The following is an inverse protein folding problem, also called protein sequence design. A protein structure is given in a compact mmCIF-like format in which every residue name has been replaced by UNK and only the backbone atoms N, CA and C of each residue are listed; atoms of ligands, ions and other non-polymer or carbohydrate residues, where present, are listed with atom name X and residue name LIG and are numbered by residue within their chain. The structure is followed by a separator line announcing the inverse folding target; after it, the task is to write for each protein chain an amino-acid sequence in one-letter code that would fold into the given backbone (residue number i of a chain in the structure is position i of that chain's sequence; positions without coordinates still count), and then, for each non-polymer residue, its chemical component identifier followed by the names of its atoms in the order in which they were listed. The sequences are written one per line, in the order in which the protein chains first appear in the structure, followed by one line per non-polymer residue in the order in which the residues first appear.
data_IF_809309327389
#
_entry.id   IF_809309327389
#
_cell.length_a   1.000
_cell.length_b   1.000
_cell.length_c   1.000
_cell.angle_alpha   90.00
_cell.angle_beta   90.00
_cell.angle_gamma   90.00
#
_symmetry.space_group_name_H-M   'P 1'
#
loop_
_entity.id
_entity.type
_entity.pdbx_description
1 polymer ?
#
# COMPACT_ATOMS: atom_id res chain seq x y z
N UNK A 1 -15.42 9.34 -33.34
CA UNK A 1 -14.90 9.86 -32.23
C UNK A 1 -13.65 10.98 -32.25
N UNK A 2 -13.62 12.33 -31.82
CA UNK A 2 -12.58 12.92 -32.26
C UNK A 2 -11.41 12.91 -31.15
N UNK A 3 -10.69 13.41 -32.09
CA UNK A 3 -8.96 13.12 -31.79
C UNK A 3 -8.55 13.68 -30.56
N UNK A 4 -9.63 15.17 -29.56
CA UNK A 4 -9.42 14.96 -28.58
C UNK A 4 -10.00 13.96 -27.89
N UNK A 5 -10.95 13.37 -27.88
CA UNK A 5 -11.82 12.40 -27.16
C UNK A 5 -10.87 11.26 -26.76
N UNK A 6 -10.27 10.87 -27.98
CA UNK A 6 -9.19 9.86 -27.89
C UNK A 6 -7.65 9.89 -27.23
N UNK A 7 -7.76 11.11 -26.92
CA UNK A 7 -6.28 11.94 -26.16
C UNK A 7 -6.48 11.45 -24.69
N UNK A 8 -8.01 11.98 -24.38
CA UNK A 8 -8.46 12.10 -22.80
C UNK A 8 -8.52 10.79 -22.68
N UNK A 9 -9.24 9.72 -22.99
CA UNK A 9 -9.32 8.28 -23.45
C UNK A 9 -7.91 7.80 -22.39
N UNK A 10 -6.84 7.82 -23.78
CA UNK A 10 -5.45 7.05 -23.05
C UNK A 10 -4.89 8.01 -21.84
N UNK A 11 -5.20 8.86 -22.11
CA UNK A 11 -4.46 9.62 -20.73
C UNK A 11 -5.39 9.05 -19.63
N UNK A 12 -6.57 8.94 -19.49
CA UNK A 12 -7.13 8.34 -17.97
C UNK A 12 -7.08 7.12 -18.11
N UNK A 13 -7.26 6.01 -19.33
CA UNK A 13 -6.79 4.91 -18.66
C UNK A 13 -5.43 4.14 -18.57
N UNK A 14 -4.50 5.46 -18.98
CA UNK A 14 -2.92 5.30 -18.19
C UNK A 14 -2.80 5.96 -16.78
N UNK A 15 -3.70 6.98 -16.56
CA UNK A 15 -3.69 7.00 -15.02
C UNK A 15 -4.19 6.59 -14.33
N UNK A 16 -5.86 5.66 -14.80
CA UNK A 16 -6.15 4.75 -14.22
C UNK A 16 -5.60 3.21 -13.63
N UNK A 17 -4.40 3.24 -14.35
CA UNK A 17 -3.35 1.75 -14.39
C UNK A 17 -2.36 2.32 -13.85
N UNK A 18 -2.45 3.48 -12.99
CA UNK A 18 -1.46 4.04 -12.67
C UNK A 18 -0.05 4.36 -13.00
N UNK A 19 -0.14 4.14 -14.44
CA UNK A 19 1.10 4.72 -15.10
C UNK A 19 1.32 5.93 -15.79
N UNK A 20 0.51 6.97 -15.80
CA UNK A 20 0.68 8.20 -15.89
C UNK A 20 1.94 9.16 -15.08
N UNK A 21 2.64 9.73 -15.95
CA UNK A 21 3.41 10.54 -15.43
C UNK A 21 2.62 11.81 -15.09
N UNK A 22 3.15 12.61 -14.00
CA UNK A 22 2.45 14.32 -13.63
C UNK A 22 2.10 15.04 -14.85
N UNK A 23 2.90 15.07 -15.21
CA UNK A 23 2.59 16.03 -17.00
C UNK A 23 0.96 15.81 -17.47
N UNK A 24 1.61 14.21 -17.62
CA UNK A 24 0.09 13.28 -18.29
C UNK A 24 -1.02 14.15 -17.47
N UNK A 25 -1.21 13.83 -16.44
CA UNK A 25 -1.94 13.61 -15.54
C UNK A 25 -2.87 15.52 -15.47
N UNK A 26 -1.74 16.21 -15.32
CA UNK A 26 -1.80 17.50 -15.70
C UNK A 26 -2.28 17.88 -17.09
N UNK A 27 -2.07 17.21 -17.96
CA UNK A 27 -2.50 17.15 -19.48
C UNK A 27 -4.01 17.12 -19.58
N UNK A 28 -4.34 15.66 -18.19
CA UNK A 28 -5.85 14.63 -18.52
C UNK A 28 -6.15 16.17 -17.91
N UNK A 29 -6.18 16.82 -16.35
CA UNK A 29 -7.00 17.36 -15.74
C UNK A 29 -7.23 18.62 -16.56
N UNK A 30 -6.43 19.46 -17.47
CA UNK A 30 -6.48 20.60 -18.26
C UNK A 30 -7.44 19.95 -19.39
N UNK A 31 -7.22 19.28 -19.92
CA UNK A 31 -8.32 18.84 -21.08
C UNK A 31 -9.60 17.91 -20.59
N UNK A 32 -10.17 18.05 -19.67
CA UNK A 32 -11.28 17.92 -18.96
C UNK A 32 -11.74 19.24 -18.53
N UNK A 33 -11.40 19.69 -18.05
CA UNK A 33 -11.75 21.28 -17.23
C UNK A 33 -11.87 21.86 -18.68
N UNK A 34 -11.62 21.79 -20.12
CA UNK A 34 -11.49 22.94 -20.68
C UNK A 34 -12.24 22.53 -22.13
N UNK A 35 -13.15 21.36 -21.97
CA UNK A 35 -14.10 21.07 -23.13
C UNK A 35 -15.04 20.20 -22.83
N UNK A 36 -16.04 19.94 -23.46
CA UNK A 36 -16.97 18.84 -23.18
C UNK A 36 -16.36 17.19 -22.60
N UNK A 37 -16.87 16.52 -21.57
CA UNK A 37 -16.13 15.30 -20.88
C UNK A 37 -17.19 14.86 -21.94
N UNK A 38 -16.15 13.74 -22.09
CA UNK A 38 -16.93 11.66 -22.83
C UNK A 38 -17.96 11.77 -21.38
N UNK A 39 -19.12 10.43 -21.88
CA UNK A 39 -20.05 10.44 -21.17
C UNK A 39 -19.40 9.21 -19.58
N UNK A 40 -18.53 8.91 -20.32
CA UNK A 40 -17.71 7.42 -19.64
C UNK A 40 -16.71 8.06 -18.79
N UNK A 41 -16.14 9.15 -18.68
CA UNK A 41 -14.97 9.43 -18.02
C UNK A 41 -15.74 11.10 -16.73
N UNK A 42 -17.13 10.88 -16.82
CA UNK A 42 -17.80 11.92 -16.11
C UNK A 42 -17.87 11.51 -14.79
N UNK A 43 -17.36 10.58 -14.03
CA UNK A 43 -16.92 10.29 -12.84
C UNK A 43 -15.70 10.66 -12.38
N UNK A 44 -14.86 10.18 -13.50
CA UNK A 44 -13.18 10.51 -13.29
C UNK A 44 -13.06 12.21 -12.80
N UNK A 45 -13.89 12.80 -13.90
CA UNK A 45 -13.69 13.96 -13.98
C UNK A 45 -14.22 14.83 -12.21
N UNK A 46 -15.31 14.29 -11.74
CA UNK A 46 -15.86 14.22 -10.60
C UNK A 46 -14.90 14.31 -9.35
N UNK A 47 -14.40 12.93 -9.53
CA UNK A 47 -13.12 12.84 -8.75
C UNK A 47 -12.12 14.04 -8.81
N UNK A 48 -11.46 14.26 -10.25
CA UNK A 48 -10.59 15.34 -9.83
C UNK A 48 -10.61 16.62 -9.53
N UNK A 49 -12.31 16.41 -9.31
CA UNK A 49 -13.11 18.00 -9.25
C UNK A 49 -13.04 17.55 -7.59
N UNK A 50 -13.76 16.64 -7.04
CA UNK A 50 -12.96 16.60 -5.54
C UNK A 50 -11.85 16.62 -5.06
N UNK A 51 -10.54 15.97 -5.17
CA UNK A 51 -9.68 15.79 -5.41
C UNK A 51 -8.87 17.07 -4.92
N UNK A 52 -9.23 17.95 -5.92
CA UNK A 52 -9.30 20.14 -6.12
C UNK A 52 -9.79 20.08 -5.35
N UNK A 53 -11.02 20.21 -4.61
CA UNK A 53 -11.51 20.93 -3.81
C UNK A 53 -10.58 20.62 -2.51
N UNK A 54 -10.56 19.32 -1.77
CA UNK A 54 -9.63 18.53 -0.61
C UNK A 54 -8.32 19.99 -0.63
N UNK A 55 -7.74 19.73 -2.02
CA UNK A 55 -6.60 20.01 -2.03
C UNK A 55 -6.32 21.77 -1.40
N UNK A 56 -7.24 22.11 -1.39
CA UNK A 56 -7.44 23.63 -1.33
C UNK A 56 -8.05 24.01 0.27
N UNK A 57 -8.65 23.28 0.86
CA UNK A 57 -9.08 22.86 2.08
C UNK A 57 -7.87 22.89 3.08
N UNK A 58 -7.16 23.92 3.75
CA UNK A 58 -5.76 24.57 4.33
C UNK A 58 -6.64 24.36 6.06
N UNK A 59 -5.83 23.49 6.51
CA UNK A 59 -6.42 23.51 8.22
C UNK A 59 -6.26 25.07 8.68
N UNK A 60 -7.67 25.54 9.46
CA UNK A 60 -7.76 26.89 9.81
C UNK A 60 -6.52 27.24 10.46
N UNK A 61 -6.03 28.58 10.46
CA UNK A 61 -4.23 28.83 11.22
C UNK A 61 -5.29 29.06 12.65
N UNK A 62 -4.70 28.05 13.51
CA UNK A 62 -5.13 27.95 14.93
C UNK A 62 -4.47 29.14 16.06
N UNK A 63 -3.97 30.12 15.05
CA UNK A 63 -3.50 31.57 15.21
C UNK A 63 -3.94 32.60 15.63
N UNK A 64 -5.71 32.37 15.09
CA UNK A 64 -6.11 33.68 14.89
C UNK A 64 -7.35 33.82 16.06
N UNK A 65 -7.00 32.79 17.03
CA UNK A 65 -8.16 33.07 18.55
C UNK A 65 -7.82 34.04 19.31
N UNK A 66 -8.24 35.35 19.11
CA UNK A 66 -8.80 36.58 20.14
C UNK A 66 -7.08 36.77 20.94
N UNK A 67 -6.69 37.76 20.02
CA UNK A 67 -6.46 39.34 21.14
C UNK A 67 -7.02 40.55 20.90
N UNK A 68 -7.39 41.63 21.29
CA UNK A 68 -8.21 42.71 21.02
C UNK A 68 -7.30 43.56 20.97
N UNK A 69 -6.69 44.34 20.07
CA UNK A 69 -6.30 45.41 20.12
C UNK A 69 -5.88 46.26 21.01
N UNK A 70 -4.46 46.22 21.67
CA UNK A 70 -3.79 47.19 22.24
C UNK A 70 -2.41 47.74 22.29
N UNK A 71 -2.74 48.83 21.40
CA UNK A 71 -1.65 49.68 21.35
C UNK A 71 -0.29 49.51 21.88
N UNK A 72 0.81 50.33 21.14
CA UNK A 72 2.47 50.51 21.38
C UNK A 72 3.95 50.02 21.51
N UNK A 73 4.05 50.33 20.41
CA UNK A 73 5.46 50.39 20.79
C UNK A 73 7.07 49.44 21.12
N UNK A 74 7.66 49.37 19.84
CA UNK A 74 8.97 48.57 19.59
C UNK A 74 10.08 48.73 20.44
N UNK A 75 10.38 46.88 20.61
CA UNK A 75 11.87 46.72 20.93
C UNK A 75 12.27 46.11 21.71
N UNK A 76 12.73 44.62 21.55
CA UNK A 76 13.88 43.88 21.74
C UNK A 76 13.81 42.83 21.95
N UNK A 77 14.52 41.92 21.19
CA UNK A 77 14.94 40.41 21.28
C UNK A 77 15.52 40.41 22.60
N UNK A 78 15.57 38.76 23.40
CA UNK A 78 16.37 38.17 23.06
C UNK A 78 15.84 36.32 23.08
N UNK A 79 16.55 35.65 22.70
CA UNK A 79 17.46 34.44 22.84
C UNK A 79 16.41 33.17 23.35
N UNK A 80 16.75 32.17 22.58
CA UNK A 80 16.96 30.65 22.98
C UNK A 80 16.02 30.07 24.31
N UNK A 81 14.60 29.44 23.66
CA UNK A 81 14.83 28.27 24.36
C UNK A 81 14.38 27.15 23.15
N UNK A 82 15.14 26.00 23.55
CA UNK A 82 15.07 24.96 23.02
C UNK A 82 13.82 23.75 23.31
N UNK A 83 13.36 23.32 22.31
CA UNK A 83 12.24 21.84 22.54
C UNK A 83 11.40 22.28 23.31
N UNK A 84 9.89 22.07 22.60
CA UNK A 84 9.43 20.56 22.74
C UNK A 84 9.25 20.24 21.73
N UNK A 85 9.65 19.74 20.20
CA UNK A 85 9.13 19.32 18.89
C UNK A 85 9.21 17.64 19.59
N UNK A 86 9.63 16.67 20.44
CA UNK A 86 9.66 15.53 21.18
C UNK A 86 7.88 15.14 21.26
N UNK A 87 7.23 15.89 21.89
CA UNK A 87 5.92 15.43 22.06
C UNK A 87 4.98 14.99 20.78
N UNK A 88 5.18 15.88 19.47
CA UNK A 88 4.52 16.28 18.08
C UNK A 88 4.87 14.70 17.52
N UNK A 89 6.33 14.13 17.44
CA UNK A 89 6.91 13.30 16.88
C UNK A 89 6.05 11.71 17.73
N UNK A 90 5.64 12.04 18.81
CA UNK A 90 5.48 10.95 19.15
C UNK A 90 4.17 10.43 19.19
N UNK A 91 3.11 11.03 18.57
CA UNK A 91 1.94 10.81 18.17
C UNK A 91 2.26 10.37 16.61
N UNK A 92 2.64 11.10 15.85
CA UNK A 92 2.85 10.59 14.13
C UNK A 92 3.79 9.26 14.57
N UNK A 93 4.56 8.90 15.19
CA UNK A 93 5.10 7.53 15.15
C UNK A 93 3.93 6.64 15.78
N UNK A 94 3.01 6.82 16.83
CA UNK A 94 1.92 5.33 16.99
C UNK A 94 1.23 5.57 15.82
N UNK A 95 0.56 6.07 15.25
CA UNK A 95 -0.50 5.74 13.81
C UNK A 95 0.85 5.29 12.85
N UNK A 96 2.15 5.00 12.72
CA UNK A 96 2.68 4.30 11.74
C UNK A 96 2.86 3.21 12.38
N UNK A 97 3.17 2.87 13.89
CA UNK A 97 2.98 1.27 14.01
C UNK A 97 1.82 0.72 14.63
N UNK A 98 0.70 1.41 14.41
CA UNK A 98 -0.71 0.90 14.29
C UNK A 98 -1.43 0.19 12.87
N UNK A 99 -0.83 1.17 11.85
CA UNK A 99 -0.89 0.45 10.29
C UNK A 99 0.06 -0.64 10.29
N UNK A 100 1.77 -0.86 10.40
CA UNK A 100 2.39 -1.78 10.19
C UNK A 100 1.43 -3.45 11.59
N UNK A 101 1.24 -2.86 12.63
CA UNK A 101 0.30 -4.49 13.30
C UNK A 101 -0.86 -4.84 12.62
N UNK A 102 -1.34 -3.75 12.01
CA UNK A 102 -2.69 -3.83 11.03
C UNK A 102 -2.56 -4.75 9.87
N UNK A 103 -1.30 -3.98 8.85
CA UNK A 103 -1.03 -4.74 8.07
C UNK A 103 -0.45 -6.60 8.41
N UNK A 104 0.30 -6.76 9.70
CA UNK A 104 0.49 -8.01 10.12
C UNK A 104 -0.41 -9.06 10.69
N UNK A 105 -1.32 -8.26 11.05
CA UNK A 105 -2.22 -8.91 11.42
C UNK A 105 -3.57 -9.77 10.31
N UNK A 106 -3.37 -8.41 9.23
CA UNK A 106 -4.06 -8.66 8.33
C UNK A 106 -3.33 -10.02 7.60
N UNK A 107 -2.20 -10.04 7.67
CA UNK A 107 -1.01 -11.30 7.04
C UNK A 107 -1.61 -11.93 7.96
N UNK A 108 -1.55 -12.34 9.17
CA UNK A 108 -1.41 -13.67 9.38
C UNK A 108 -3.33 -13.96 9.07
N UNK A 109 -4.29 -13.25 8.98
CA UNK A 109 -5.33 -13.90 9.02
C UNK A 109 -5.93 -14.08 7.50
N UNK A 110 -5.00 -13.94 6.27
CA UNK A 110 -5.29 -14.45 5.15
C UNK A 110 -4.08 -15.62 5.21
N UNK A 111 -3.43 -15.84 5.86
CA UNK A 111 -2.07 -16.74 5.62
C UNK A 111 -2.63 -18.17 5.07
N UNK A 112 -2.64 -19.00 3.76
CA UNK A 112 -3.33 -19.90 3.71
C UNK A 112 -2.73 -21.25 4.11
N UNK A 113 -3.10 -22.19 4.56
CA UNK A 113 -2.08 -23.30 5.72
C UNK A 113 -1.18 -24.09 4.19
N UNK A 114 -0.08 -24.35 4.34
CA UNK A 114 0.68 -25.03 3.69
C UNK A 114 -0.49 -26.67 3.31
N UNK A 115 -0.59 -27.14 4.53
CA UNK A 115 -1.40 -28.42 4.38
C UNK A 115 -2.06 -28.91 5.57
N UNK A 116 -3.08 -29.76 6.05
CA UNK A 116 -3.91 -30.01 6.58
C UNK A 116 -3.58 -31.65 7.46
N UNK A 117 -3.01 -31.73 8.81
CA UNK A 117 -2.29 -33.04 9.60
C UNK A 117 -3.28 -33.29 10.34
N UNK A 118 -3.85 -33.89 10.48
CA UNK A 118 -4.69 -34.96 11.30
C UNK A 118 -6.52 -33.59 11.54
N UNK A 119 -6.65 -33.32 10.57
CA UNK A 119 -7.66 -31.55 10.37
C UNK A 119 -7.21 -30.65 10.47
N UNK A 120 -6.15 -30.46 11.20
CA UNK A 120 -5.39 -29.56 11.45
C UNK A 120 -4.54 -28.81 10.76
N UNK A 121 -4.37 -27.05 10.87
CA UNK A 121 -3.83 -26.25 9.73
C UNK A 121 -2.93 -26.26 9.82
N UNK A 122 -1.56 -26.68 9.57
CA UNK A 122 -0.03 -26.46 9.47
C UNK A 122 0.42 -25.38 8.48
N UNK A 123 0.75 -23.93 8.85
CA UNK A 123 0.96 -23.26 8.47
C UNK A 123 2.77 -22.92 8.46
N UNK A 124 3.44 -23.79 9.37
CA UNK A 124 5.01 -23.51 8.85
C UNK A 124 5.21 -24.69 7.80
N UNK A 125 6.23 -24.07 7.03
CA UNK A 125 6.92 -25.03 6.05
C UNK A 125 7.85 -25.88 6.21
N UNK A 126 8.25 -25.78 7.69
CA UNK A 126 9.86 -27.05 7.70
C UNK A 126 8.24 -28.01 8.92
N UNK A 127 7.88 -27.46 9.11
CA UNK A 127 6.70 -28.60 10.12
C UNK A 127 5.91 -29.51 8.89
N UNK A 128 5.31 -28.89 8.17
CA UNK A 128 4.69 -29.86 7.04
C UNK A 128 5.56 -30.26 6.05
N UNK A 129 6.93 -29.73 5.92
CA UNK A 129 7.78 -30.85 5.50
C UNK A 129 8.77 -31.63 6.35
N UNK A 130 8.82 -31.67 7.48
CA UNK A 130 9.29 -32.59 8.30
C UNK A 130 8.26 -34.02 8.41
N UNK A 131 6.74 -33.82 8.36
CA UNK A 131 5.37 -34.64 8.33
C UNK A 131 5.98 -35.75 7.13
N UNK A 132 6.33 -35.20 6.67
CA UNK A 132 6.84 -35.98 5.05
C UNK A 132 7.80 -36.56 4.93
N UNK A 133 8.43 -36.68 6.25
CA UNK A 133 9.50 -37.28 6.52
C UNK A 133 8.97 -38.83 6.85
N UNK A 134 7.65 -38.97 6.55
CA UNK A 134 7.02 -40.61 5.95
C UNK A 134 7.80 -40.64 4.67
N UNK A 135 8.70 -39.77 3.90
CA UNK A 135 10.18 -39.93 2.88
C UNK A 135 10.82 -40.56 2.92
N UNK A 136 10.96 -40.52 4.40
CA UNK A 136 12.29 -41.79 4.79
C UNK A 136 11.99 -42.77 4.89
N UNK A 137 10.65 -43.61 4.67
CA UNK A 137 10.49 -44.84 4.12
C UNK A 137 10.41 -44.90 2.37
N UNK A 138 10.01 -44.06 2.26
CA UNK A 138 10.60 -43.98 -0.10
C UNK A 138 12.27 -44.02 0.23
N UNK A 139 13.03 -43.79 1.12
CA UNK A 139 14.29 -43.86 0.72
C UNK A 139 14.78 -45.18 1.11
N UNK A 140 13.78 -45.55 2.23
CA UNK A 140 13.98 -47.51 2.50
C UNK A 140 13.50 -48.47 0.89
N UNK A 141 12.64 -47.96 0.52
CA UNK A 141 12.31 -48.38 -1.21
C UNK A 141 13.23 -48.50 -1.86
N UNK A 142 13.83 -47.65 -2.00
CA UNK A 142 15.36 -46.83 -3.34
C UNK A 142 16.09 -48.21 -2.36
N UNK A 143 16.05 -48.26 -1.11
CA UNK A 143 17.47 -49.55 -0.99
C UNK A 143 16.61 -50.66 -1.49
N UNK A 144 15.64 -51.41 -1.46
CA UNK A 144 14.92 -51.94 -1.86
C UNK A 144 15.02 -52.62 -3.06
N UNK A 145 14.84 -51.42 -4.35
CA UNK A 145 15.01 -51.71 -5.24
C UNK A 145 15.91 -52.01 -6.29
N UNK A 146 17.59 -51.48 -5.75
CA UNK A 146 18.48 -51.69 -5.63
C UNK A 146 18.71 -53.25 -5.47
N UNK A 147 18.52 -53.75 -4.41
CA UNK A 147 18.60 -55.59 -4.23
C UNK A 147 17.77 -56.42 -4.78
N UNK A 148 17.27 -56.20 -6.15
CA UNK A 148 15.72 -56.60 -6.78
C UNK A 148 16.78 -56.17 -8.16
N UNK A 149 17.08 -55.08 -8.35
CA UNK A 149 18.21 -54.82 -9.65
C UNK A 149 19.17 -55.76 -9.67
N UNK A 150 19.57 -55.95 -8.42
CA UNK A 150 21.51 -56.71 -8.12
C UNK A 150 20.86 -58.48 -8.58
N UNK A 151 19.45 -58.98 -8.18
CA UNK A 151 19.28 -59.92 -8.31
C UNK A 151 18.49 -60.47 -9.97
N UNK A 152 18.27 -59.18 -10.81
CA UNK A 152 17.74 -59.73 -11.62
C UNK A 152 18.69 -59.48 -13.17
N UNK A 153 20.13 -58.69 -13.09
CA UNK A 153 21.03 -58.71 -13.70
C UNK A 153 22.60 -59.80 -13.14
N UNK A 154 22.22 -60.60 -12.17
CA UNK A 154 23.02 -61.94 -11.83
C UNK A 154 21.90 -63.07 -12.22
N UNK A 155 21.58 -63.23 -13.79
CA UNK A 155 20.73 -64.42 -13.91
C UNK A 155 21.05 -64.71 -15.72
#
# INVERSE_FOLDING_TARGET
MDKRNRRIESLAARWMAARATDAEEQELRRLLRSGEVPESLRDLAALFEGLGALSGERMPDTGAAGRPAADSSCRKLPRAETHPLHRLAAVWWGMAAAVVAGILVLAGLVREPYCYIDGRPVYDREVALQTTAYLDSFAALDATSQIVDELMENK
#
